data_IF_759317462311
#
_entry.id   IF_759317462311
#
_cell.length_a   1.000
_cell.length_b   1.000
_cell.length_c   1.000
_cell.angle_alpha   90.00
_cell.angle_beta   90.00
_cell.angle_gamma   90.00
#
_symmetry.space_group_name_H-M   'P 1'
#
loop_
_entity.id
_entity.type
_entity.pdbx_description
1 polymer ?
#
# COMPACT_ATOMS: atom_id res chain seq x y z
N UNK A 1 3.44 11.44 -5.95
CA UNK A 1 2.78 10.26 -5.49
C UNK A 1 3.92 8.55 -5.37
N UNK A 2 4.55 9.07 -4.48
CA UNK A 2 5.78 7.89 -3.73
C UNK A 2 4.84 6.79 -2.16
N UNK A 3 4.82 6.12 -2.46
CA UNK A 3 4.02 5.51 -1.28
C UNK A 3 4.90 3.85 -1.02
N UNK A 4 5.71 3.48 -1.69
CA UNK A 4 6.96 2.66 -0.96
C UNK A 4 8.23 3.47 -1.36
N UNK A 5 9.45 3.14 0.08
CA UNK A 5 9.83 3.43 0.48
C UNK A 5 11.18 3.64 -1.19
N UNK A 6 11.30 4.23 -1.78
CA UNK A 6 12.11 4.14 -3.02
C UNK A 6 13.25 5.06 -2.70
N UNK A 7 15.15 4.40 -2.39
CA UNK A 7 15.89 5.05 -2.24
C UNK A 7 16.03 6.29 -2.65
N UNK A 8 16.18 7.51 -2.14
CA UNK A 8 16.34 8.83 -2.23
C UNK A 8 15.34 9.69 -2.97
N UNK A 9 14.23 9.10 -2.49
CA UNK A 9 12.64 9.57 -2.27
C UNK A 9 11.86 9.69 -1.55
N UNK A 10 12.84 9.89 -0.72
CA UNK A 10 12.23 9.69 1.33
C UNK A 10 11.40 11.42 1.72
N UNK A 11 10.33 11.34 2.53
CA UNK A 11 9.79 12.53 2.97
C UNK A 11 10.33 13.26 3.52
N UNK A 12 11.00 12.58 4.59
CA UNK A 12 11.60 13.11 5.96
C UNK A 12 12.49 12.17 6.36
N UNK A 13 13.59 12.09 6.61
CA UNK A 13 14.72 11.21 7.53
C UNK A 13 14.55 11.44 8.80
N UNK A 14 13.82 12.18 9.54
CA UNK A 14 13.31 12.52 11.04
C UNK A 14 13.17 10.99 11.72
N UNK A 15 12.78 10.14 10.87
CA UNK A 15 12.23 8.83 11.75
C UNK A 15 13.20 7.59 10.93
N UNK A 16 13.98 7.03 11.87
CA UNK A 16 15.07 6.24 11.27
C UNK A 16 13.60 4.68 10.72
N UNK A 17 13.99 3.81 10.53
CA UNK A 17 13.48 2.51 9.56
C UNK A 17 13.19 1.70 11.05
N UNK A 18 11.75 1.63 11.65
CA UNK A 18 11.27 0.92 12.46
C UNK A 18 11.34 1.50 13.56
N UNK A 19 11.30 2.85 13.92
CA UNK A 19 11.34 3.74 14.68
C UNK A 19 9.61 3.99 14.98
N UNK A 20 9.05 3.80 16.78
CA UNK A 20 8.14 5.15 16.77
C UNK A 20 7.82 6.26 16.56
N UNK A 21 6.77 6.65 15.82
CA UNK A 21 6.73 7.81 15.68
C UNK A 21 6.76 8.68 16.35
N UNK A 22 8.19 9.54 17.26
CA UNK A 22 8.56 10.33 18.18
C UNK A 22 7.72 11.46 17.85
N UNK A 23 7.48 12.89 18.67
CA UNK A 23 7.06 13.82 18.27
C UNK A 23 7.99 14.68 17.40
N UNK A 24 7.37 15.53 16.30
CA UNK A 24 8.03 15.80 15.44
C UNK A 24 8.56 17.26 16.35
N UNK A 25 8.01 17.64 17.44
CA UNK A 25 9.36 18.18 18.57
C UNK A 25 8.53 19.85 18.44
N UNK A 26 9.38 19.97 17.43
CA UNK A 26 9.46 21.68 17.08
C UNK A 26 7.99 22.28 16.39
N UNK A 27 7.22 22.61 17.06
CA UNK A 27 6.18 23.27 16.58
C UNK A 27 6.02 24.80 16.02
N UNK A 28 5.85 25.60 15.07
CA UNK A 28 5.96 26.91 14.41
C UNK A 28 4.52 27.53 14.96
N UNK A 29 3.27 27.03 15.44
CA UNK A 29 2.17 27.46 15.89
C UNK A 29 1.59 26.42 16.84
N UNK A 30 0.89 27.05 17.76
CA UNK A 30 -0.23 26.48 18.67
C UNK A 30 -1.43 26.48 17.78
N UNK A 31 -1.84 26.56 16.89
CA UNK A 31 -2.96 26.72 16.04
C UNK A 31 -3.19 25.34 15.53
N UNK A 32 -4.34 24.44 16.05
CA UNK A 32 -4.85 23.38 15.81
C UNK A 32 -5.42 23.26 14.58
N UNK A 33 -5.48 22.75 13.55
CA UNK A 33 -6.35 22.76 12.38
C UNK A 33 -6.90 21.60 12.26
N UNK A 34 -8.12 20.78 11.72
CA UNK A 34 -8.82 19.41 11.44
C UNK A 34 -8.72 19.78 10.01
N UNK A 35 -8.43 18.39 9.82
CA UNK A 35 -7.88 17.90 8.29
C UNK A 35 -8.80 16.88 8.05
N UNK A 36 -9.47 16.76 6.96
CA UNK A 36 -10.32 15.54 6.59
C UNK A 36 -9.43 15.23 4.80
N UNK A 37 -9.23 13.90 5.05
CA UNK A 37 -8.07 13.30 4.14
C UNK A 37 -8.73 12.12 3.60
N UNK A 38 -8.40 11.81 2.10
CA UNK A 38 -9.18 10.61 1.48
C UNK A 38 -8.41 10.11 0.31
N UNK A 39 -7.82 8.84 0.35
CA UNK A 39 -7.36 8.64 -1.34
C UNK A 39 -8.14 8.30 -2.60
N UNK A 40 -9.97 8.79 -2.09
CA UNK A 40 -10.62 8.42 -2.90
C UNK A 40 -11.07 7.54 -3.69
N UNK A 41 -10.95 6.14 -2.61
CA UNK A 41 -11.99 5.15 -3.19
C UNK A 41 -13.27 4.67 -2.81
N UNK A 42 -13.80 5.60 -1.49
CA UNK A 42 -14.43 5.75 -0.95
C UNK A 42 -15.56 7.24 -0.99
N UNK A 43 -16.35 7.17 -0.47
CA UNK A 43 -17.49 8.76 0.05
C UNK A 43 -16.87 9.45 1.66
N UNK A 44 -15.64 8.39 2.08
CA UNK A 44 -15.75 8.67 3.53
C UNK A 44 -14.20 9.14 3.65
N UNK A 45 -13.94 9.77 5.03
CA UNK A 45 -12.35 10.55 5.27
C UNK A 45 -11.79 10.22 6.47
N UNK A 46 -10.69 10.09 7.09
CA UNK A 46 -9.86 9.78 7.67
C UNK A 46 -9.76 11.18 8.25
N UNK A 47 -9.81 11.80 9.46
CA UNK A 47 -9.79 12.99 9.95
C UNK A 47 -8.68 13.32 10.81
N UNK A 48 -7.87 14.14 11.32
CA UNK A 48 -6.64 14.30 11.78
C UNK A 48 -6.42 15.68 12.31
N UNK A 49 -5.64 16.03 13.21
CA UNK A 49 -5.57 17.28 14.54
C UNK A 49 -4.60 17.34 13.97
N UNK A 50 -3.69 18.64 12.81
CA UNK A 50 -2.90 19.09 12.31
C UNK A 50 -2.35 20.46 13.05
N UNK A 51 -0.74 20.88 13.00
CA UNK A 51 -0.04 21.98 13.22
C UNK A 51 1.21 22.43 12.68
N UNK A 52 1.29 23.57 12.35
CA UNK A 52 2.60 23.63 11.45
C UNK A 52 3.93 23.63 12.31
N UNK A 53 4.58 22.70 11.72
CA UNK A 53 6.28 22.59 12.64
C UNK A 53 7.29 23.36 11.81
N UNK A 54 8.08 23.30 12.68
CA UNK A 54 9.64 23.89 11.99
C UNK A 54 10.52 22.91 11.27
N UNK A 55 10.22 23.10 9.88
CA UNK A 55 11.87 22.00 9.73
C UNK A 55 13.01 22.26 9.70
N UNK A 56 13.07 20.81 9.52
CA UNK A 56 14.70 20.45 9.37
C UNK A 56 15.38 19.78 8.73
N UNK A 57 16.70 19.54 8.37
CA UNK A 57 17.35 19.21 7.24
C UNK A 57 16.60 17.40 7.45
N UNK A 58 16.59 17.46 5.83
CA UNK A 58 16.04 16.18 5.29
C UNK A 58 14.44 15.87 5.48
N UNK A 59 13.63 16.97 5.70
CA UNK A 59 12.39 17.16 5.25
C UNK A 59 12.01 17.63 3.94
N UNK A 60 11.38 17.19 3.31
CA UNK A 60 10.50 17.27 1.99
C UNK A 60 9.65 18.70 2.38
N UNK A 61 9.86 19.64 1.86
CA UNK A 61 8.84 20.83 1.68
C UNK A 61 8.29 20.76 0.28
N UNK A 62 8.36 20.08 -0.64
CA UNK A 62 7.70 19.95 -2.33
C UNK A 62 7.04 18.79 -2.42
N UNK A 63 6.52 18.52 -3.36
CA UNK A 63 5.66 17.94 -4.50
C UNK A 63 5.99 17.88 -5.50
N UNK A 64 6.97 16.99 -6.13
CA UNK A 64 7.50 17.05 -7.97
C UNK A 64 6.27 15.89 -8.16
N UNK A 65 6.24 16.17 -9.73
CA UNK A 65 5.89 15.53 -10.71
C UNK A 65 6.62 15.31 -12.19
N UNK A 66 6.20 14.74 -13.01
CA UNK A 66 6.84 13.87 -14.44
C UNK A 66 5.70 15.07 -15.59
N UNK A 67 5.57 15.90 -15.67
CA UNK A 67 4.63 16.46 -17.29
C UNK A 67 4.44 14.86 -17.84
N UNK A 68 3.64 15.09 -19.13
CA UNK A 68 3.88 14.02 -20.07
C UNK A 68 4.91 14.69 -21.29
N UNK A 69 5.35 15.45 -20.91
CA UNK A 69 6.23 16.21 -21.90
C UNK A 69 8.14 15.39 -21.01
N UNK A 70 8.04 14.92 -20.41
CA UNK A 70 9.15 14.81 -19.22
C UNK A 70 9.69 15.50 -18.66
N UNK A 71 9.30 16.69 -18.56
CA UNK A 71 9.85 18.05 -17.90
C UNK A 71 9.28 17.43 -16.36
N UNK A 72 10.13 17.82 -15.24
CA UNK A 72 10.20 17.73 -14.16
C UNK A 72 9.36 19.07 -13.14
N UNK A 73 8.26 19.54 -12.83
CA UNK A 73 7.61 20.29 -12.14
C UNK A 73 7.74 20.06 -10.37
N UNK A 74 7.36 21.18 -9.61
CA UNK A 74 7.72 20.78 -8.28
C UNK A 74 6.60 22.00 -7.48
N UNK A 75 6.24 21.75 -6.39
CA UNK A 75 5.32 23.16 -5.48
C UNK A 75 5.54 22.64 -4.11
N UNK A 76 5.81 24.00 -3.41
CA UNK A 76 5.87 24.43 -2.04
C UNK A 76 4.51 23.65 -1.35
N UNK A 77 5.01 22.92 -0.37
CA UNK A 77 4.08 22.18 0.54
C UNK A 77 3.76 22.69 2.04
N UNK A 78 2.80 23.64 2.66
CA UNK A 78 3.17 24.12 3.92
C UNK A 78 3.47 22.78 4.72
N UNK A 79 4.71 23.19 5.85
CA UNK A 79 4.78 22.09 6.97
C UNK A 79 3.70 21.89 8.06
N UNK A 80 3.02 20.55 7.74
CA UNK A 80 1.93 20.96 8.97
C UNK A 80 2.20 19.32 8.69
N UNK A 81 2.23 18.84 10.05
CA UNK A 81 2.34 17.45 10.87
C UNK A 81 0.65 17.25 11.44
N UNK A 82 0.96 15.79 11.52
CA UNK A 82 -0.12 15.23 12.42
C UNK A 82 0.07 15.43 14.30
N UNK A 83 -0.35 15.85 15.23
CA UNK A 83 -0.24 16.22 16.28
C UNK A 83 0.10 14.86 16.97
N UNK A 84 -0.82 14.07 17.19
CA UNK A 84 -1.06 12.87 17.99
C UNK A 84 -1.01 11.68 17.00
N UNK A 85 0.42 10.93 16.88
CA UNK A 85 0.60 9.70 16.02
C UNK A 85 -0.51 8.80 16.46
N UNK A 86 -0.59 8.11 17.89
CA UNK A 86 -1.39 7.31 18.49
C UNK A 86 -3.11 7.42 17.61
N UNK A 87 -3.29 8.44 17.46
CA UNK A 87 -4.70 9.21 16.40
C UNK A 87 -4.99 8.34 15.56
N UNK A 88 -3.77 7.95 14.94
CA UNK A 88 -3.75 7.74 13.30
C UNK A 88 -4.42 6.02 13.35
N UNK A 89 -3.71 5.48 13.83
CA UNK A 89 -3.80 3.91 14.00
C UNK A 89 -6.09 3.48 14.38
N UNK A 90 -6.67 4.41 15.30
CA UNK A 90 -7.85 4.46 15.44
C UNK A 90 -8.44 4.79 14.41
N UNK A 91 -8.18 6.21 13.72
CA UNK A 91 -9.04 6.74 12.46
C UNK A 91 -9.05 6.37 11.45
N UNK A 92 -7.85 5.37 11.03
CA UNK A 92 -7.27 4.47 10.01
C UNK A 92 -8.60 2.96 10.05
N UNK A 93 -8.14 2.09 11.58
CA UNK A 93 -8.94 1.00 11.77
C UNK A 93 -10.78 1.72 11.38
N UNK A 94 -11.27 2.82 12.18
CA UNK A 94 -12.89 3.21 11.86
C UNK A 94 -12.83 3.34 10.22
N UNK A 95 -11.45 4.14 8.98
CA UNK A 95 -11.85 4.43 8.30
C UNK A 95 -12.25 3.06 7.51
N UNK A 96 -11.69 2.11 7.89
CA UNK A 96 -11.29 1.00 6.91
C UNK A 96 -12.77 0.23 6.83
N UNK A 97 -13.05 0.20 8.09
CA UNK A 97 -14.44 -0.91 8.47
C UNK A 97 -15.60 -0.14 7.99
N UNK A 98 -15.35 1.00 7.87
CA UNK A 98 -16.67 1.94 6.85
C UNK A 98 -16.51 2.14 5.68
N UNK A 99 -15.14 1.86 5.16
CA UNK A 99 -15.28 1.93 3.58
C UNK A 99 -14.78 0.36 2.96
N UNK A 100 -14.87 -0.10 3.26
CA UNK A 100 -14.10 -1.65 2.82
C UNK A 100 -15.18 -1.99 2.07
N UNK A 101 -16.22 -1.89 1.73
CA UNK A 101 -17.68 -2.23 0.93
C UNK A 101 -17.69 -1.38 -0.09
N UNK A 102 -17.20 0.07 0.00
CA UNK A 102 -17.02 1.06 -1.24
C UNK A 102 -15.91 0.84 -1.68
N UNK A 103 -14.69 0.23 -1.28
CA UNK A 103 -12.89 0.06 -1.68
C UNK A 103 -13.54 -0.91 -2.57
N UNK A 104 -14.08 -2.37 -2.46
CA UNK A 104 -13.84 -3.48 -2.72
C UNK A 104 -14.69 -2.87 -4.72
N UNK A 105 -15.85 -2.65 -4.31
CA UNK A 105 -17.35 -2.04 -5.45
C UNK A 105 -16.75 -0.67 -6.21
N UNK A 106 -15.43 0.01 -6.11
CA UNK A 106 -14.69 0.86 -6.95
C UNK A 106 -13.86 -0.20 -7.51
N UNK A 107 -12.46 -0.72 -7.07
CA UNK A 107 -11.56 -1.46 -7.24
C UNK A 107 -11.91 -2.54 -8.22
N UNK A 108 -13.17 -3.10 -8.18
CA UNK A 108 -13.60 -3.91 -8.88
C UNK A 108 -14.45 -3.68 -9.93
N UNK A 109 -15.26 -2.53 -9.96
CA UNK A 109 -15.22 -2.25 -11.01
C UNK A 109 -15.57 -2.56 -12.47
N UNK A 110 -14.19 -2.93 -12.84
CA UNK A 110 -14.17 -3.77 -14.16
C UNK A 110 -14.24 -4.59 -14.64
N UNK A 111 -14.68 -5.42 -13.35
CA UNK A 111 -14.67 -6.42 -13.63
C UNK A 111 -16.07 -7.80 -13.13
N UNK A 112 -16.66 -6.90 -13.11
CA UNK A 112 -18.01 -7.24 -12.84
C UNK A 112 -18.37 -8.43 -13.48
N UNK A 113 -17.99 -8.60 -15.13
CA UNK A 113 -18.29 -10.17 -15.96
C UNK A 113 -17.33 -11.34 -15.31
N UNK A 114 -16.08 -10.74 -14.48
CA UNK A 114 -15.25 -12.10 -14.09
C UNK A 114 -15.86 -12.69 -12.87
N UNK A 115 -14.71 -13.94 -12.37
CA UNK A 115 -14.74 -14.39 -11.30
C UNK A 115 -14.01 -13.45 -9.80
N UNK A 116 -13.72 -12.60 -10.31
CA UNK A 116 -12.79 -11.45 -9.20
C UNK A 116 -14.02 -10.80 -8.58
N UNK A 117 -15.38 -10.20 -9.15
CA UNK A 117 -16.54 -9.79 -8.72
C UNK A 117 -17.13 -10.61 -7.63
N UNK A 118 -17.83 -11.77 -8.28
CA UNK A 118 -18.25 -12.66 -7.19
C UNK A 118 -18.04 -13.43 -6.01
N UNK A 119 -17.03 -13.66 -6.35
CA UNK A 119 -15.47 -13.96 -5.09
C UNK A 119 -15.84 -13.03 -3.75
N UNK A 120 -15.03 -11.71 -4.20
CA UNK A 120 -15.14 -11.05 -3.43
C UNK A 120 -16.67 -10.07 -2.42
N UNK A 121 -17.30 -10.28 -3.03
CA UNK A 121 -18.96 -10.07 -2.47
C UNK A 121 -19.18 -10.71 -1.96
N UNK A 122 -19.06 -12.55 -2.06
CA UNK A 122 -19.27 -13.97 -1.78
C UNK A 122 -17.99 -13.15 -0.15
N UNK A 123 -17.06 -13.09 0.37
CA UNK A 123 -16.14 -13.09 0.62
C UNK A 123 -16.94 -12.02 2.10
N UNK A 124 -17.44 -10.59 1.39
CA UNK A 124 -17.52 -9.67 1.92
C UNK A 124 -19.10 -9.77 2.82
N UNK A 125 -20.11 -11.05 1.86
CA UNK A 125 -21.34 -11.62 2.01
C UNK A 125 -21.12 -12.39 3.65
N UNK A 126 -20.30 -13.09 3.97
CA UNK A 126 -19.81 -14.15 4.40
C UNK A 126 -19.43 -13.57 5.97
N UNK A 127 -18.62 -12.69 5.68
CA UNK A 127 -18.13 -12.13 7.21
C UNK A 127 -19.00 -11.34 7.63
N UNK A 128 -20.57 -11.07 7.12
CA UNK A 128 -21.73 -10.12 7.98
C UNK A 128 -22.84 -11.00 8.20
N UNK A 129 -22.57 -12.66 7.74
CA UNK A 129 -23.85 -13.87 7.75
C UNK A 129 -23.63 -14.50 8.88
N UNK A 130 -24.34 -14.24 10.16
CA UNK A 130 -24.63 -14.86 11.03
C UNK A 130 -24.70 -16.87 10.81
N UNK A 131 -23.86 -17.72 11.70
CA UNK A 131 -23.71 -19.09 11.47
C UNK A 131 -23.57 -20.26 10.64
N UNK A 132 -22.97 -19.06 9.44
CA UNK A 132 -22.35 -19.13 8.34
C UNK A 132 -20.95 -19.95 8.17
N UNK A 133 -20.10 -19.52 9.29
CA UNK A 133 -18.79 -19.35 9.15
C UNK A 133 -18.24 -19.67 10.88
N UNK A 134 -17.35 -20.51 11.37
CA UNK A 134 -16.84 -20.52 12.39
C UNK A 134 -16.01 -19.31 12.64
N UNK A 135 -16.22 -19.16 14.42
CA UNK A 135 -15.73 -17.78 15.05
C UNK A 135 -14.09 -17.36 14.08
N UNK A 136 -13.34 -18.69 14.01
CA UNK A 136 -11.59 -18.80 13.28
C UNK A 136 -11.96 -18.29 11.86
N UNK A 137 -13.13 -18.75 11.26
CA UNK A 137 -13.16 -18.50 9.99
C UNK A 137 -13.32 -17.38 9.97
N UNK A 138 -14.86 -16.66 10.04
CA UNK A 138 -14.99 -15.16 10.20
C UNK A 138 -13.86 -14.48 10.41
N UNK A 139 -13.05 -14.46 11.87
CA UNK A 139 -12.07 -13.60 11.76
C UNK A 139 -11.19 -13.76 10.98
N UNK A 140 -10.38 -14.76 10.03
CA UNK A 140 -9.76 -15.29 9.13
C UNK A 140 -10.21 -13.91 7.95
N UNK A 141 -11.15 -13.95 7.96
CA UNK A 141 -11.49 -13.57 6.26
C UNK A 141 -11.79 -11.76 6.57
N UNK A 142 -12.58 -11.60 7.36
CA UNK A 142 -12.46 -10.33 8.38
C UNK A 142 -11.19 -9.93 8.44
N UNK A 143 -10.01 -10.31 8.53
CA UNK A 143 -8.98 -10.12 8.55
C UNK A 143 -8.49 -9.91 7.22
N UNK A 144 -8.94 -10.71 6.46
CA UNK A 144 -7.63 -10.59 5.42
C UNK A 144 -8.40 -9.56 4.47
N UNK A 145 -9.81 -9.23 4.45
CA UNK A 145 -10.54 -8.36 3.63
C UNK A 145 -9.85 -6.52 4.27
N UNK A 146 -9.46 -6.64 5.59
CA UNK A 146 -9.07 -5.27 6.24
C UNK A 146 -7.76 -5.03 5.82
N UNK A 147 -7.00 -6.45 5.58
CA UNK A 147 -5.52 -6.64 5.02
C UNK A 147 -5.44 -5.91 3.58
N UNK A 148 -6.24 -6.33 3.07
CA UNK A 148 -6.67 -6.33 1.91
C UNK A 148 -6.84 -4.94 1.34
N UNK A 149 -7.30 -4.02 1.83
CA UNK A 149 -7.86 -2.61 1.43
C UNK A 149 -6.77 -1.93 2.45
N UNK A 150 -6.11 -2.26 3.93
CA UNK A 150 -5.29 -1.34 3.99
C UNK A 150 -3.49 -1.42 2.92
N UNK A 151 -3.75 -2.24 2.10
CA UNK A 151 -2.62 -2.20 1.25
C UNK A 151 -3.21 -1.21 -0.24
N UNK A 152 -4.44 -1.46 -0.45
CA UNK A 152 -4.22 -0.43 -1.40
C UNK A 152 -4.61 1.01 -1.20
N UNK A 153 -4.61 1.73 0.64
CA UNK A 153 -4.32 3.21 0.71
C UNK A 153 -3.01 3.11 0.98
N UNK A 154 -2.22 2.07 0.92
CA UNK A 154 -0.44 2.43 0.52
C UNK A 154 -0.23 2.41 -1.12
N UNK A 155 -1.09 2.37 -1.82
CA UNK A 155 -0.88 2.25 -3.54
C UNK A 155 -1.32 3.41 -3.87
N UNK A 156 -2.46 4.34 -2.93
CA UNK A 156 -2.87 5.35 -3.63
C UNK A 156 -2.50 6.88 -2.69
N UNK A 157 -2.71 8.11 -3.13
CA UNK A 157 -1.93 8.84 -1.91
C UNK A 157 -3.30 9.52 -1.73
N UNK A 158 -3.20 9.91 -0.35
CA UNK A 158 -4.34 10.54 0.07
C UNK A 158 -4.48 12.47 -0.25
N UNK A 159 -5.33 12.78 -0.21
CA UNK A 159 -6.03 13.97 -0.81
C UNK A 159 -6.60 14.78 0.15
N UNK A 160 -6.65 15.95 0.57
CA UNK A 160 -7.22 16.85 1.26
C UNK A 160 -8.45 17.34 0.62
N UNK A 161 -9.30 16.72 1.18
CA UNK A 161 -11.16 17.03 0.68
C UNK A 161 -12.30 17.41 1.65
N UNK A 162 -11.53 18.26 2.33
CA UNK A 162 -12.44 18.75 3.41
C UNK A 162 -12.26 20.70 3.02
N UNK A 163 -12.97 21.56 4.10
CA UNK A 163 -12.63 22.79 3.81
C UNK A 163 -11.91 23.20 4.49
N UNK A 164 -10.72 22.87 5.00
CA UNK A 164 -9.79 23.43 5.47
C UNK A 164 -8.60 22.98 4.71
N UNK A 165 -7.58 23.36 3.68
CA UNK A 165 -6.62 23.08 2.81
C UNK A 165 -5.17 23.65 3.08
N UNK A 166 -4.89 24.25 4.65
CA UNK A 166 -3.79 24.64 4.67
C UNK A 166 -3.49 25.63 4.43
N UNK A 167 -4.27 26.37 3.66
CA UNK A 167 -3.81 27.58 2.77
C UNK A 167 -3.21 26.98 1.39
N UNK A 168 -3.21 25.99 0.41
CA UNK A 168 -3.16 25.32 -0.26
C UNK A 168 -4.32 25.85 -1.55
N UNK A 169 -4.05 26.52 -2.49
CA UNK A 169 -5.45 26.83 -3.49
C UNK A 169 -5.51 25.22 -4.14
N UNK A 170 -6.96 24.81 -4.90
CA UNK A 170 -7.30 24.09 -5.22
C UNK A 170 -6.48 23.91 -6.76
N UNK A 171 -6.17 24.45 -7.35
CA UNK A 171 -5.16 24.58 -8.69
C UNK A 171 -3.64 24.66 -8.37
N UNK A 172 -3.05 24.10 -6.81
CA UNK A 172 -2.01 24.04 -6.72
C UNK A 172 -0.85 23.04 -7.68
N UNK A 173 -1.73 21.70 -7.57
CA UNK A 173 -0.94 21.22 -8.40
C UNK A 173 -1.92 21.59 -10.18
N UNK A 174 -1.04 22.40 -11.51
CA UNK A 174 -1.41 22.27 -12.32
C UNK A 174 -2.11 20.96 -13.35
N UNK A 175 -2.52 21.11 -14.91
CA UNK A 175 -3.15 20.22 -15.73
C UNK A 175 -2.25 19.51 -15.64
N UNK A 176 -0.51 19.29 -15.76
CA UNK A 176 0.12 18.58 -16.40
C UNK A 176 0.16 17.79 -15.05
N UNK A 177 -0.50 17.65 -13.87
CA UNK A 177 -0.36 16.38 -13.06
C UNK A 177 -1.48 15.62 -13.04
N UNK A 178 -0.91 14.33 -12.74
CA UNK A 178 -2.21 13.36 -12.87
C UNK A 178 -3.51 13.84 -11.67
N UNK A 179 -2.44 14.63 -10.72
CA UNK A 179 -3.34 15.01 -9.68
C UNK A 179 -3.67 16.59 -9.21
N UNK A 180 -4.03 16.96 -10.50
CA UNK A 180 -4.84 17.97 -10.77
C UNK A 180 -5.96 18.39 -10.80
N UNK A 181 -7.10 19.49 -9.62
CA UNK A 181 -7.79 19.81 -9.50
C UNK A 181 -8.15 18.79 -7.43
N UNK A 182 -6.47 18.67 -7.25
CA UNK A 182 -6.45 17.99 -5.58
C UNK A 182 -5.73 18.59 -5.44
N UNK A 183 -5.91 18.83 -3.64
CA UNK A 183 -5.16 19.26 -2.88
C UNK A 183 -3.76 17.77 -1.84
N UNK A 184 -2.70 17.61 -2.53
CA UNK A 184 -2.01 17.35 -1.78
C UNK A 184 -1.97 17.39 -0.41
N UNK A 185 -1.47 15.98 0.74
CA UNK A 185 -1.32 15.95 2.00
C UNK A 185 0.52 16.28 2.11
N UNK A 186 0.17 17.18 3.19
CA UNK A 186 2.05 17.39 3.55
C UNK A 186 3.16 15.99 3.51
N UNK A 187 4.75 16.44 2.98
CA UNK A 187 4.95 15.14 2.86
C UNK A 187 5.41 14.48 4.68
N UNK A 188 5.79 14.99 5.52
CA UNK A 188 6.12 14.56 6.91
C UNK A 188 5.10 13.96 7.27
N UNK A 189 3.69 14.90 6.96
CA UNK A 189 2.41 14.06 7.70
C UNK A 189 2.04 12.81 6.88
N UNK A 190 2.37 12.89 5.65
CA UNK A 190 2.48 11.89 4.41
C UNK A 190 3.12 10.21 5.31
N UNK A 191 4.46 10.51 5.71
CA UNK A 191 5.06 9.85 6.31
C UNK A 191 4.83 9.27 7.66
N UNK A 192 4.12 9.66 8.42
CA UNK A 192 3.44 9.27 9.62
C UNK A 192 2.47 8.63 9.23
N UNK A 193 1.49 9.08 8.61
CA UNK A 193 0.57 8.21 8.12
C UNK A 193 0.58 7.10 7.63
N UNK A 194 2.04 6.84 6.55
CA UNK A 194 2.50 5.71 5.71
C UNK A 194 2.84 4.57 7.28
N UNK A 195 3.96 5.74 8.22
CA UNK A 195 4.29 4.79 9.32
C UNK A 195 3.62 3.60 10.14
N UNK A 196 2.43 4.33 10.51
CA UNK A 196 1.13 3.77 11.53
C UNK A 196 0.98 2.51 10.19
N UNK A 197 0.80 2.94 9.10
CA UNK A 197 -0.55 1.76 8.54
C UNK A 197 0.59 0.71 8.02
N UNK A 198 1.69 1.26 7.83
CA UNK A 198 2.77 -0.07 7.50
C UNK A 198 3.01 -0.85 8.48
N UNK A 199 3.86 -0.10 9.54
CA UNK A 199 4.12 -0.72 10.46
C UNK A 199 3.23 -1.50 11.83
N UNK A 200 2.14 -0.60 11.93
CA UNK A 200 1.37 -0.57 13.17
C UNK A 200 0.74 -1.74 12.76
N UNK A 201 -0.43 -1.34 11.60
CA UNK A 201 -1.68 -1.87 11.08
C UNK A 201 -1.46 -3.08 10.14
N UNK A 202 -0.65 -2.41 9.13
CA UNK A 202 -0.32 -3.75 8.18
C UNK A 202 0.31 -4.81 8.88
N UNK A 203 1.36 -4.71 9.18
CA UNK A 203 2.51 -5.67 10.22
C UNK A 203 1.49 -6.46 11.00
N UNK A 204 0.53 -5.92 12.03
CA UNK A 204 -0.68 -7.03 12.94
C UNK A 204 -1.45 -7.94 12.30
N UNK A 205 -1.56 -7.20 10.88
CA UNK A 205 -2.68 -7.99 9.64
C UNK A 205 -2.08 -9.12 9.01
N UNK A 206 -0.90 -8.96 8.57
CA UNK A 206 -0.26 -9.53 8.12
C UNK A 206 -0.02 -10.82 9.02
N UNK A 207 0.61 -10.81 10.06
CA UNK A 207 0.83 -11.69 10.94
C UNK A 207 0.16 -12.87 11.50
N UNK A 208 -1.03 -11.86 11.97
CA UNK A 208 -2.60 -12.63 11.75
C UNK A 208 -2.97 -13.78 10.62
N UNK A 209 -3.14 -12.97 10.17
CA UNK A 209 -3.94 -13.78 8.26
C UNK A 209 -3.08 -15.13 8.27
N UNK A 210 -1.69 -14.79 8.19
CA UNK A 210 -0.68 -16.05 7.65
C UNK A 210 -0.71 -16.89 8.75
N UNK A 211 -0.79 -16.83 10.26
CA UNK A 211 -0.89 -17.79 11.18
C UNK A 211 -1.99 -18.30 11.00
N UNK A 212 -3.36 -17.78 10.95
CA UNK A 212 -4.80 -18.22 11.07
C UNK A 212 -4.89 -18.82 9.45
N UNK A 213 -4.29 -18.53 8.88
CA UNK A 213 -4.42 -19.41 6.83
C UNK A 213 -3.53 -20.59 7.16
N UNK A 214 -2.31 -20.41 7.99
CA UNK A 214 -1.56 -21.46 7.72
C UNK A 214 -2.29 -22.30 9.17
N UNK A 215 -2.35 -22.64 10.26
CA UNK A 215 -3.20 -23.31 10.86
C UNK A 215 -4.82 -24.14 10.65
N UNK A 216 -5.13 -23.04 9.74
CA UNK A 216 -6.51 -23.48 9.04
C UNK A 216 -6.14 -24.67 7.78
N UNK A 217 -5.15 -24.56 7.38
CA UNK A 217 -4.26 -25.51 5.92
C UNK A 217 -3.83 -26.86 6.85
N UNK A 218 -2.96 -26.77 8.21
CA UNK A 218 -2.49 -27.94 9.18
C UNK A 218 -3.33 -28.61 9.42
N UNK A 219 -5.21 -28.00 9.56
CA UNK A 219 -6.04 -28.71 10.20
C UNK A 219 -6.87 -29.60 9.57
N UNK A 220 -6.47 -29.03 7.94
CA UNK A 220 -7.40 -29.76 6.92
C UNK A 220 -8.41 -30.48 6.84
N UNK A 221 -9.44 -29.29 7.39
CA UNK A 221 -11.03 -30.13 7.86
C UNK A 221 -11.47 -29.37 6.44
N UNK A 222 -12.43 -30.66 6.03
CA UNK A 222 -13.43 -30.42 4.64
C UNK A 222 -14.40 -29.04 4.75
N UNK A 223 -14.91 -29.05 5.93
CA UNK A 223 -15.95 -27.62 6.33
C UNK A 223 -15.42 -26.15 5.99
N UNK A 224 -13.88 -26.33 5.66
CA UNK A 224 -12.41 -24.94 5.75
C UNK A 224 -12.41 -24.42 4.55
N UNK A 225 -12.36 -25.54 3.81
CA UNK A 225 -11.85 -25.49 2.37
C UNK A 225 -12.35 -23.97 1.43
N UNK A 226 -14.03 -23.62 2.19
CA UNK A 226 -14.03 -22.59 1.12
C UNK A 226 -13.56 -21.38 1.68
N UNK A 227 -13.93 -21.06 3.07
CA UNK A 227 -12.78 -19.84 4.00
C UNK A 227 -11.63 -20.04 3.17
N UNK A 228 -11.05 -21.04 2.99
CA UNK A 228 -9.21 -20.88 3.01
C UNK A 228 -9.23 -20.61 0.66
N UNK A 229 -10.13 -21.16 0.12
CA UNK A 229 -9.70 -20.66 -1.21
C UNK A 229 -10.66 -18.97 -1.47
N UNK A 230 -11.53 -18.63 -0.51
CA UNK A 230 -11.83 -17.41 -0.57
C UNK A 230 -10.72 -16.73 -0.02
N UNK A 231 -9.71 -17.25 1.05
CA UNK A 231 -8.74 -15.91 1.90
C UNK A 231 -7.32 -16.35 0.57
N UNK A 232 -6.97 -17.07 0.00
CA UNK A 232 -6.02 -17.44 -0.49
C UNK A 232 -6.29 -16.67 -2.19
N UNK A 233 -7.10 -16.34 -2.64
CA UNK A 233 -7.89 -16.14 -3.92
C UNK A 233 -7.83 -14.55 -3.73
N UNK A 234 -8.07 -13.89 -2.54
CA UNK A 234 -7.99 -12.61 -2.13
C UNK A 234 -6.50 -12.39 -2.43
N UNK A 235 -5.47 -12.99 -1.54
CA UNK A 235 -4.35 -12.96 -1.39
C UNK A 235 -3.92 -12.78 -2.00
N UNK A 236 -4.00 -13.62 -3.54
CA UNK A 236 -3.09 -13.78 -4.77
C UNK A 236 -3.59 -12.52 -5.55
N UNK A 237 -5.08 -12.21 -5.75
CA UNK A 237 -5.51 -10.55 -6.33
C UNK A 237 -4.59 -9.87 -5.60
N UNK A 238 -4.60 -9.59 -4.32
CA UNK A 238 -3.99 -8.60 -3.69
C UNK A 238 -2.14 -8.59 -4.45
N UNK A 239 -1.38 -9.41 -4.36
CA UNK A 239 -0.52 -9.33 -4.92
C UNK A 239 -0.23 -9.26 -6.76
N UNK A 240 -0.91 -9.71 -6.69
CA UNK A 240 -1.46 -8.76 -8.38
C UNK A 240 -1.25 -7.20 -8.87
N UNK A 241 -2.39 -6.51 -7.83
CA UNK A 241 -2.43 -5.67 -7.80
C UNK A 241 -1.25 -4.23 -7.44
N UNK A 242 -1.05 -5.29 -6.60
CA UNK A 242 0.63 -4.44 -5.98
C UNK A 242 1.58 -4.60 -6.77
N UNK A 243 2.35 -5.57 -7.60
CA UNK A 243 2.74 -5.58 -8.78
C UNK A 243 2.97 -4.63 -10.00
N UNK A 244 0.82 -4.57 -10.71
CA UNK A 244 0.51 -3.56 -11.37
C UNK A 244 1.11 -2.54 -10.71
N UNK A 245 0.71 -1.96 -9.33
CA UNK A 245 1.11 -0.28 -9.29
C UNK A 245 2.65 -0.04 -9.19
N UNK A 246 3.38 -1.13 -9.09
CA UNK A 246 5.07 -1.23 -8.88
C UNK A 246 5.20 -0.95 -10.62
N UNK A 247 4.81 -1.64 -11.24
CA UNK A 247 4.83 -1.10 -12.79
C UNK A 247 4.35 0.02 -13.53
N UNK A 248 3.16 0.39 -12.96
CA UNK A 248 2.85 2.05 -13.26
C UNK A 248 3.71 2.86 -12.76
N UNK A 249 3.74 2.85 -11.14
CA UNK A 249 4.95 3.14 -10.55
C UNK A 249 6.12 3.62 -11.27
N UNK A 250 7.01 2.59 -11.70
CA UNK A 250 8.30 2.37 -13.00
C UNK A 250 8.32 3.57 -14.03
N UNK A 251 7.10 3.15 -14.65
CA UNK A 251 6.85 4.20 -15.86
C UNK A 251 6.39 5.89 -15.35
N UNK A 252 5.84 6.33 -14.22
CA UNK A 252 5.31 7.01 -13.91
C UNK A 252 6.54 8.12 -13.50
N UNK A 253 7.46 7.48 -12.74
CA UNK A 253 9.31 8.45 -12.22
C UNK A 253 10.02 8.14 -13.19
N UNK A 254 9.83 7.44 -14.95
CA UNK A 254 11.07 7.61 -15.69
C UNK A 254 11.70 6.74 -15.39
N UNK A 255 11.97 5.58 -14.13
CA UNK A 255 12.67 4.85 -14.04
C UNK A 255 12.90 3.74 -15.46
N UNK A 256 14.42 3.29 -15.60
CA UNK A 256 14.77 2.42 -16.68
C UNK A 256 14.53 0.85 -16.33
N UNK A 257 13.84 0.53 -15.67
CA UNK A 257 13.28 -0.97 -15.01
C UNK A 257 11.70 -1.11 -14.78
N UNK A 258 11.65 -2.06 -15.46
CA UNK A 258 9.82 -2.44 -15.31
C UNK A 258 9.46 -2.49 -14.13
N UNK A 259 9.63 -2.55 -12.94
CA UNK A 259 8.95 -2.51 -11.84
C UNK A 259 10.02 -1.26 -11.06
N UNK A 260 9.45 -1.11 -9.79
CA UNK A 260 9.94 0.34 -8.82
C UNK A 260 10.81 -0.50 -8.03
N UNK A 261 11.01 -1.61 -7.54
CA UNK A 261 11.14 -2.13 -6.71
C UNK A 261 10.96 -3.95 -7.19
N UNK A 262 12.20 -4.52 -8.07
CA UNK A 262 12.16 -5.22 -8.98
C UNK A 262 12.82 -6.45 -7.87
N UNK A 263 13.50 -6.62 -7.03
CA UNK A 263 13.43 -7.53 -6.02
C UNK A 263 12.19 -7.94 -5.38
N UNK A 264 11.79 -6.74 -4.49
CA UNK A 264 9.96 -7.79 -4.04
C UNK A 264 9.46 -8.12 -4.98
N UNK A 265 9.14 -7.62 -6.33
CA UNK A 265 8.29 -7.86 -7.26
C UNK A 265 8.78 -9.63 -7.49
N UNK A 266 10.41 -9.75 -7.64
CA UNK A 266 10.95 -11.33 -7.63
C UNK A 266 10.39 -12.09 -6.31
N UNK A 267 10.39 -11.58 -5.33
CA UNK A 267 9.79 -12.37 -4.09
C UNK A 267 8.76 -12.46 -4.23
N UNK A 268 7.39 -12.30 -4.66
CA UNK A 268 6.34 -12.41 -5.22
C UNK A 268 5.89 -13.66 -6.03
N UNK A 269 6.49 -13.53 -7.07
CA UNK A 269 6.82 -14.55 -8.04
C UNK A 269 7.17 -16.03 -7.73
N UNK A 270 7.91 -15.92 -6.61
CA UNK A 270 8.75 -17.13 -6.09
C UNK A 270 8.69 -17.75 -4.71
N UNK A 271 8.17 -16.79 -3.91
CA UNK A 271 8.08 -17.30 -2.42
C UNK A 271 9.30 -16.99 -1.91
N UNK A 272 10.50 -16.66 -2.72
CA UNK A 272 12.10 -17.03 -1.55
C UNK A 272 12.53 -15.41 -1.58
N UNK A 273 13.52 -15.72 -0.96
CA UNK A 273 14.56 -14.32 -0.14
C UNK A 273 15.87 -14.37 -1.30
N UNK A 274 16.30 -13.17 -1.58
CA UNK A 274 17.45 -12.84 -2.37
C UNK A 274 18.22 -13.57 -2.21
N UNK A 275 18.53 -13.97 -1.12
CA UNK A 275 19.93 -15.25 -0.51
C UNK A 275 19.41 -16.21 -1.12
N UNK A 276 18.33 -17.15 -1.05
CA UNK A 276 18.08 -18.04 -1.32
C UNK A 276 17.79 -18.66 -2.71
N UNK A 277 17.78 -16.81 -3.86
CA UNK A 277 17.85 -16.85 -5.06
C UNK A 277 18.98 -17.31 -5.78
N UNK A 278 19.55 -16.26 -5.39
CA UNK A 278 20.98 -16.13 -5.61
C UNK A 278 21.59 -17.52 -6.10
N UNK A 279 21.92 -18.36 -4.71
CA UNK A 279 21.74 -20.00 -4.50
C UNK A 279 21.31 -20.66 -5.70
N UNK A 280 20.18 -20.84 -6.25
CA UNK A 280 19.34 -20.78 -7.26
C UNK A 280 20.18 -20.78 -8.36
N UNK A 281 20.36 -19.27 -8.84
CA UNK A 281 21.40 -19.49 -10.28
C UNK A 281 22.80 -19.37 -10.31
N UNK A 282 23.32 -19.56 -8.83
CA UNK A 282 24.76 -19.79 -9.12
C UNK A 282 24.92 -21.10 -9.29
N UNK A 283 24.01 -22.12 -8.83
CA UNK A 283 24.20 -23.63 -8.56
C UNK A 283 23.26 -24.32 -9.93
N UNK A 284 22.77 -23.04 -11.59
CA UNK A 284 22.29 -23.85 -12.45
C UNK A 284 21.10 -24.68 -12.01
N UNK A 285 20.80 -24.83 -10.78
CA UNK A 285 19.85 -25.65 -10.37
C UNK A 285 18.68 -26.22 -11.17
N UNK A 286 18.71 -27.40 -12.42
CA UNK A 286 17.76 -27.52 -13.48
C UNK A 286 15.85 -27.88 -12.35
N UNK A 287 16.39 -28.53 -11.80
CA UNK A 287 15.54 -29.35 -10.86
C UNK A 287 14.52 -28.44 -9.60
N UNK A 288 15.01 -27.34 -9.34
CA UNK A 288 14.23 -26.48 -9.06
C UNK A 288 13.29 -25.43 -9.12
N UNK A 289 11.95 -25.64 -9.14
CA UNK A 289 10.51 -25.83 -9.48
C UNK A 289 10.93 -24.19 -9.79
N UNK A 290 11.49 -22.99 -9.21
CA UNK A 290 11.64 -21.86 -9.81
C UNK A 290 13.07 -21.67 -10.56
N UNK A 291 13.42 -22.36 -10.95
CA UNK A 291 14.87 -22.15 -11.81
C UNK A 291 14.23 -21.57 -13.44
N UNK A 292 13.48 -21.94 -14.21
CA UNK A 292 12.51 -21.12 -15.12
C UNK A 292 12.02 -19.88 -15.10
N UNK A 293 11.88 -19.49 -13.67
CA UNK A 293 11.20 -18.68 -13.27
C UNK A 293 12.27 -17.27 -13.25
N UNK A 294 13.22 -18.03 -12.82
CA UNK A 294 14.43 -16.62 -12.56
C UNK A 294 15.08 -16.06 -13.63
N UNK A 295 14.85 -16.95 -14.91
CA UNK A 295 15.43 -16.70 -16.25
C UNK A 295 14.87 -15.60 -16.51
N UNK A 296 13.45 -15.23 -16.59
CA UNK A 296 12.70 -14.50 -16.92
C UNK A 296 12.81 -12.69 -15.93
N UNK A 297 13.87 -12.30 -15.25
CA UNK A 297 14.30 -11.33 -14.39
C UNK A 297 15.72 -11.41 -14.71
N UNK A 298 16.32 -11.84 -15.90
CA UNK A 298 17.68 -11.66 -16.08
C UNK A 298 17.55 -10.64 -16.78
N UNK A 299 18.64 -9.82 -16.48
CA UNK A 299 19.18 -8.07 -17.34
C UNK A 299 19.91 -8.51 -18.34
N UNK A 300 19.32 -8.73 -19.24
CA UNK A 300 20.13 -9.52 -20.64
C UNK A 300 20.20 -10.76 -20.40
N UNK A 301 19.25 -11.62 -20.51
CA UNK A 301 19.25 -13.14 -20.62
C UNK A 301 19.63 -13.63 -22.32
N UNK A 302 20.26 -14.31 -22.16
CA UNK A 302 21.63 -15.01 -23.06
C UNK A 302 20.76 -16.90 -22.51
N UNK A 303 20.28 -17.33 -24.24
CA UNK A 303 19.96 -18.49 -23.86
C UNK A 303 21.12 -19.82 -23.40
N UNK A 304 20.88 -20.09 -22.27
CA UNK A 304 21.69 -20.76 -21.76
C UNK A 304 21.80 -21.72 -22.93
N UNK A 305 23.58 -22.43 -22.88
CA UNK A 305 23.59 -23.67 -23.88
C UNK A 305 22.95 -24.79 -22.64
N UNK A 306 22.09 -25.96 -22.88
CA UNK A 306 22.13 -26.94 -22.05
C UNK A 306 23.32 -27.64 -22.49
N UNK A 307 24.03 -28.39 -21.80
CA UNK A 307 25.07 -29.71 -21.51
C UNK A 307 24.29 -30.50 -21.08
N UNK A 308 24.11 -31.27 -22.14
CA UNK A 308 23.17 -32.85 -22.12
C UNK A 308 24.21 -33.83 -21.63
#
# INVERSE_FOLDING_TARGET
MQRIRVKGHEWTLRWKENTVLDDVGHWASSEVRILRISEGYTNEFVELRVRKFVPQDGDSLERSWVTPTGETRSVQIPPYAVIEPEAIAPQYSSYIKRGLVACCSKVLADHKDSVLWPTYWIAVKLTHAKNHLSEDENKLLAKTLELWMTVRLTTRSFEIVGEETLGMPMNILDETSPSHGKIPIPPVMGAQLDSVLIHEIQHSLRHDVLGALQDMFHNNKINTWFTTYLVTFMLLHNASLVIKHDASYARKHGLKRRFAREDKVKQYYTGMTEAKWQAVLDTNDYENEFYFISQLYEVNWQPRTMVI
#
